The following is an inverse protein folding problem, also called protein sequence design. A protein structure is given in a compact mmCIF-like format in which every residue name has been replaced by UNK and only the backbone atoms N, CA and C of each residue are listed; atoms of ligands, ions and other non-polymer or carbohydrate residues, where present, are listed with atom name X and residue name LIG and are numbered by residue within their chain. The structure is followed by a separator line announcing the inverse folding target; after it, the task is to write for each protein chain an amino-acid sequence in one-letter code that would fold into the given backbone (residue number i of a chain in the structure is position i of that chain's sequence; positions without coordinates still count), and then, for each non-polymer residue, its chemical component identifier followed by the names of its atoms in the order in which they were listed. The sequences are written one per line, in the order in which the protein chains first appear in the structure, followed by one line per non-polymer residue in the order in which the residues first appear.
data_IF_439671953475
#
_entry.id   IF_439671953475
#
_cell.length_a   1.000
_cell.length_b   1.000
_cell.length_c   1.000
_cell.angle_alpha   90.00
_cell.angle_beta   90.00
_cell.angle_gamma   90.00
#
_symmetry.space_group_name_H-M   'P 1'
#
loop_
_entity.id
_entity.type
_entity.pdbx_description
1 polymer ?
#
# COMPACT_ATOMS: atom_id res chain seq x y z
N UNK A 1 5.79 -11.68 -52.13
CA UNK A 1 4.22 -10.58 -51.31
C UNK A 1 3.67 -11.21 -50.59
N UNK A 2 2.89 -11.20 -49.81
CA UNK A 2 2.03 -12.04 -49.33
C UNK A 2 1.60 -11.38 -48.02
N UNK A 3 0.80 -10.49 -47.96
CA UNK A 3 -0.93 -9.45 -46.98
C UNK A 3 -0.81 -10.59 -46.02
N UNK A 4 0.13 -10.06 -44.90
CA UNK A 4 -0.62 -10.59 -43.48
C UNK A 4 -1.58 -9.99 -42.09
N UNK A 5 -1.48 -8.40 -42.86
CA UNK A 5 -2.32 -7.84 -41.74
C UNK A 5 -3.94 -7.99 -41.68
N UNK A 6 -4.23 -9.02 -42.45
CA UNK A 6 -5.67 -8.81 -42.70
C UNK A 6 -6.78 -9.69 -41.68
N UNK A 7 -6.16 -10.38 -40.97
CA UNK A 7 -6.48 -11.33 -39.83
C UNK A 7 -7.02 -10.95 -38.75
N UNK A 8 -6.52 -10.19 -38.18
CA UNK A 8 -6.81 -9.64 -36.76
C UNK A 8 -8.12 -8.88 -36.10
N UNK A 9 -8.41 -8.31 -37.90
CA UNK A 9 -9.94 -7.31 -37.43
C UNK A 9 -11.07 -8.09 -37.28
N UNK A 10 -10.90 -9.08 -37.52
CA UNK A 10 -12.19 -9.99 -37.39
C UNK A 10 -12.84 -11.11 -35.57
N UNK A 11 -11.78 -10.66 -34.87
CA UNK A 11 -12.66 -11.36 -33.89
C UNK A 11 -13.92 -10.77 -33.14
N UNK A 12 -14.93 -11.51 -33.34
CA UNK A 12 -16.56 -11.55 -33.27
C UNK A 12 -15.77 -11.18 -31.24
N UNK A 13 -16.20 -9.86 -30.73
CA UNK A 13 -16.41 -9.63 -29.30
C UNK A 13 -17.59 -9.93 -29.32
N UNK A 14 -17.72 -11.48 -28.83
CA UNK A 14 -18.91 -11.57 -28.02
C UNK A 14 -19.32 -10.97 -26.72
N UNK A 15 -20.32 -10.16 -26.53
CA UNK A 15 -20.30 -9.46 -25.48
C UNK A 15 -20.42 -10.74 -24.19
N UNK A 16 -19.45 -11.08 -23.49
CA UNK A 16 -19.60 -12.18 -22.52
C UNK A 16 -20.44 -11.02 -21.03
N UNK A 17 -21.92 -11.75 -21.16
CA UNK A 17 -22.14 -11.43 -19.69
C UNK A 17 -21.75 -11.95 -18.31
N UNK A 18 -21.33 -10.45 -17.64
CA UNK A 18 -20.65 -10.78 -16.84
C UNK A 18 -21.45 -11.11 -15.24
N UNK A 19 -22.42 -11.04 -15.59
CA UNK A 19 -23.62 -10.64 -14.68
C UNK A 19 -23.77 -12.07 -13.89
N UNK A 20 -23.25 -13.22 -14.28
CA UNK A 20 -22.44 -14.37 -13.51
C UNK A 20 -21.33 -14.53 -12.91
N UNK A 21 -20.04 -13.85 -13.57
CA UNK A 21 -19.17 -13.44 -12.02
C UNK A 21 -19.62 -12.58 -11.32
N UNK A 22 -20.00 -11.69 -11.52
CA UNK A 22 -20.54 -10.67 -10.76
C UNK A 22 -21.59 -11.59 -8.77
N UNK A 23 -22.41 -12.52 -9.32
CA UNK A 23 -23.27 -13.05 -8.85
C UNK A 23 -22.29 -14.64 -7.77
N UNK A 24 -21.46 -14.69 -8.31
CA UNK A 24 -20.36 -15.87 -7.39
C UNK A 24 -19.41 -15.16 -6.65
N UNK A 25 -19.29 -13.54 -6.73
CA UNK A 25 -18.55 -12.81 -6.18
C UNK A 25 -19.27 -12.29 -4.96
N UNK A 26 -20.28 -11.51 -5.23
CA UNK A 26 -21.02 -10.96 -4.35
C UNK A 26 -22.07 -11.90 -3.25
N UNK A 27 -21.97 -12.97 -3.19
CA UNK A 27 -22.92 -13.84 -2.51
C UNK A 27 -23.99 -13.69 -2.61
N UNK A 28 -24.87 -14.42 -1.86
CA UNK A 28 -26.77 -14.57 -2.63
C UNK A 28 -27.02 -13.15 -2.13
N UNK A 29 -28.51 -12.69 -2.42
CA UNK A 29 -28.97 -11.76 -2.44
C UNK A 29 -29.35 -11.49 -0.53
N UNK A 30 -29.30 -12.46 0.30
CA UNK A 30 -29.85 -12.69 1.14
C UNK A 30 -28.82 -11.55 2.39
N UNK A 31 -27.66 -10.92 1.96
CA UNK A 31 -26.68 -10.48 2.43
C UNK A 31 -27.34 -8.81 2.64
N UNK A 32 -28.15 -8.66 1.34
CA UNK A 32 -28.30 -7.04 1.23
C UNK A 32 -29.87 -7.03 2.19
N UNK A 33 -30.42 -7.51 2.88
CA UNK A 33 -31.85 -7.83 3.92
C UNK A 33 -31.66 -8.39 5.34
N UNK A 34 -30.60 -7.01 5.79
CA UNK A 34 -31.00 -7.29 7.20
C UNK A 34 -31.51 -5.95 7.35
N UNK A 35 -33.54 -6.29 7.51
CA UNK A 35 -34.03 -5.10 8.58
C UNK A 35 -33.44 -4.73 10.11
N UNK A 36 -32.19 -5.17 10.11
CA UNK A 36 -31.74 -4.61 11.67
C UNK A 36 -31.01 -3.49 11.27
N UNK A 37 -30.91 -2.59 10.88
CA UNK A 37 -30.08 -1.12 10.58
C UNK A 37 -29.80 -0.33 11.64
N UNK A 38 -30.59 -0.47 12.41
CA UNK A 38 -30.96 0.11 13.98
C UNK A 38 -30.56 0.07 15.41
N UNK A 39 -29.94 -1.01 16.00
CA UNK A 39 -29.69 -1.20 17.29
C UNK A 39 -27.77 -1.64 17.26
N UNK A 40 -26.72 -1.06 15.91
CA UNK A 40 -25.39 -0.88 16.44
C UNK A 40 -25.24 0.38 16.58
N UNK A 41 -26.11 1.23 16.49
CA UNK A 41 -25.65 2.94 16.23
C UNK A 41 -25.07 3.50 17.71
N UNK A 42 -24.61 2.69 18.74
CA UNK A 42 -24.08 2.87 19.75
C UNK A 42 -22.82 2.50 20.27
N UNK A 43 -22.40 2.12 19.21
CA UNK A 43 -20.59 1.28 18.93
C UNK A 43 -20.31 2.13 17.77
N UNK A 44 -20.98 3.24 17.00
CA UNK A 44 -20.41 4.09 16.35
C UNK A 44 -19.38 4.77 16.90
N UNK A 45 -17.87 3.90 16.75
CA UNK A 45 -16.55 4.75 17.50
C UNK A 45 -16.77 5.49 16.34
N UNK A 46 -16.51 7.43 16.75
CA UNK A 46 -16.28 7.71 16.26
C UNK A 46 -15.05 7.97 15.35
N UNK A 47 -15.32 7.02 14.14
CA UNK A 47 -14.36 6.84 12.76
C UNK A 47 -13.76 7.75 12.49
N UNK A 48 -13.03 8.52 13.55
CA UNK A 48 -12.16 9.48 12.45
C UNK A 48 -11.14 8.84 11.78
N UNK A 49 -11.27 8.71 10.67
CA UNK A 49 -10.74 7.36 9.95
C UNK A 49 -9.77 8.67 9.42
N UNK A 50 -8.66 9.24 10.02
CA UNK A 50 -8.25 10.28 9.47
C UNK A 50 -7.56 10.14 7.83
N UNK A 51 -8.09 11.53 6.97
CA UNK A 51 -7.96 11.40 5.72
C UNK A 51 -6.23 11.37 5.61
N UNK A 52 -5.31 11.65 5.94
CA UNK A 52 -4.12 10.92 5.98
C UNK A 52 -3.52 9.67 5.94
N UNK A 53 -4.76 8.77 6.90
CA UNK A 53 -4.30 7.24 6.80
C UNK A 53 -4.77 6.21 5.64
N UNK A 54 -5.64 7.48 4.82
CA UNK A 54 -6.32 6.94 3.58
C UNK A 54 -5.24 7.29 2.05
N UNK A 55 -4.52 8.25 2.43
CA UNK A 55 -3.13 8.41 1.66
C UNK A 55 -2.06 7.29 1.83
N UNK A 56 -1.99 6.81 3.41
CA UNK A 56 -0.86 5.85 3.54
C UNK A 56 -1.42 4.64 2.94
N UNK A 57 -2.51 4.32 3.44
CA UNK A 57 -3.24 2.80 2.82
C UNK A 57 -2.50 2.58 1.17
N UNK A 58 -3.02 3.38 0.60
CA UNK A 58 -2.19 3.16 -1.14
C UNK A 58 -0.85 3.28 -1.06
N UNK A 59 0.16 3.95 -0.63
CA UNK A 59 1.48 3.51 -0.56
C UNK A 59 2.40 2.16 0.26
N UNK A 60 1.35 1.92 1.44
CA UNK A 60 1.30 0.56 1.83
C UNK A 60 0.70 -0.88 1.08
N UNK A 61 0.25 -0.32 -0.18
CA UNK A 61 -0.23 -1.51 -0.90
C UNK A 61 1.33 -1.97 -1.98
N UNK A 62 1.92 -0.93 -1.41
CA UNK A 62 3.20 -0.89 -2.49
C UNK A 62 4.98 -1.08 -1.93
N UNK A 63 4.93 -1.53 -0.77
CA UNK A 63 5.82 -1.70 0.23
C UNK A 63 6.31 -3.34 0.35
N UNK A 64 7.60 -3.77 0.17
CA UNK A 64 7.80 -5.06 0.35
C UNK A 64 8.46 -5.04 1.53
N UNK A 65 8.63 -6.16 2.03
CA UNK A 65 9.50 -6.46 2.92
C UNK A 65 11.16 -6.43 2.48
N UNK A 66 11.32 -6.34 1.36
CA UNK A 66 12.60 -6.37 0.55
C UNK A 66 13.17 -5.20 0.31
N UNK A 67 12.11 -4.10 -0.08
CA UNK A 67 12.70 -2.96 -0.41
C UNK A 67 13.77 -2.21 0.49
N UNK A 68 14.46 -1.54 -0.10
CA UNK A 68 15.76 -0.59 0.74
C UNK A 68 15.46 0.73 1.10
N UNK A 69 14.85 0.94 2.39
CA UNK A 69 14.55 2.87 2.40
C UNK A 69 16.08 3.25 2.18
N UNK A 70 15.44 4.59 1.82
CA UNK A 70 17.23 5.71 1.65
C UNK A 70 16.46 6.86 2.23
N UNK A 71 17.13 7.60 2.38
CA UNK A 71 16.89 9.32 3.23
C UNK A 71 17.21 10.25 1.17
N UNK A 72 15.95 10.71 1.40
CA UNK A 72 15.91 11.42 0.04
C UNK A 72 16.43 12.98 0.58
N UNK A 73 16.37 13.66 1.57
CA UNK A 73 16.69 14.78 1.90
C UNK A 73 18.18 14.92 2.84
N UNK A 74 19.05 15.69 2.51
CA UNK A 74 19.75 16.17 3.65
C UNK A 74 20.04 16.61 4.88
N UNK A 75 20.43 15.46 5.37
CA UNK A 75 20.72 15.42 7.23
C UNK A 75 20.63 16.61 7.76
N UNK A 76 20.70 17.50 7.20
CA UNK A 76 20.76 18.62 8.36
C UNK A 76 19.34 19.30 8.19
N UNK A 77 18.15 19.28 7.26
CA UNK A 77 16.85 19.50 7.27
C UNK A 77 16.14 18.39 7.69
N UNK A 78 16.87 17.40 7.87
CA UNK A 78 15.56 15.84 8.74
C UNK A 78 15.13 16.34 10.16
N UNK A 79 15.92 17.08 10.75
CA UNK A 79 16.15 17.37 12.17
C UNK A 79 14.83 18.18 12.53
N UNK A 80 14.27 19.34 12.03
CA UNK A 80 13.18 19.72 11.75
C UNK A 80 12.25 19.56 11.28
N UNK A 81 12.19 18.63 10.57
CA UNK A 81 11.11 17.77 9.94
C UNK A 81 10.44 16.97 10.41
N UNK A 82 10.95 16.12 11.06
CA UNK A 82 10.60 14.22 11.82
C UNK A 82 10.49 14.34 13.16
N UNK A 83 9.34 14.06 13.63
CA UNK A 83 9.11 13.56 15.27
C UNK A 83 10.35 12.86 15.90
N UNK A 84 10.85 13.23 17.18
CA UNK A 84 11.78 12.35 17.93
C UNK A 84 12.16 10.79 17.53
N UNK A 85 10.99 10.37 17.20
CA UNK A 85 10.44 8.89 17.04
C UNK A 85 10.87 8.37 15.20
N UNK A 86 10.47 9.09 14.79
CA UNK A 86 11.19 9.59 13.41
C UNK A 86 12.43 9.51 13.12
N UNK A 87 13.09 10.52 13.76
CA UNK A 87 14.42 10.54 13.62
C UNK A 87 14.75 9.58 13.80
N UNK A 88 14.55 8.43 15.01
CA UNK A 88 15.54 7.45 15.02
C UNK A 88 15.14 6.09 14.29
N UNK A 89 14.37 6.43 13.77
CA UNK A 89 13.39 5.08 12.50
C UNK A 89 14.80 5.96 11.04
N UNK A 90 15.05 7.03 10.72
CA UNK A 90 15.60 7.36 10.07
C UNK A 90 17.50 7.35 10.43
N UNK A 91 17.64 7.93 11.52
CA UNK A 91 18.77 7.40 11.96
C UNK A 91 19.27 6.01 12.04
N UNK A 92 18.26 5.18 11.77
CA UNK A 92 18.83 3.36 11.32
C UNK A 92 18.57 3.19 9.94
N UNK A 93 18.59 3.91 9.04
CA UNK A 93 18.57 3.99 8.14
C UNK A 93 19.68 4.36 7.11
N UNK A 94 21.31 3.65 6.99
CA UNK A 94 21.85 3.22 6.37
C UNK A 94 21.86 2.72 4.59
N UNK A 95 20.91 2.76 3.87
CA UNK A 95 20.86 2.41 2.83
C UNK A 95 21.00 1.64 2.08
N UNK A 96 21.38 -0.19 3.06
CA UNK A 96 21.63 -0.92 2.47
C UNK A 96 20.77 -2.11 3.15
N UNK A 97 20.11 -1.60 4.15
CA UNK A 97 19.50 -2.29 5.40
C UNK A 97 18.01 -2.75 4.09
N UNK A 98 17.69 -3.64 4.33
CA UNK A 98 15.95 -3.71 3.68
C UNK A 98 15.19 -3.89 4.85
N UNK A 99 13.88 -2.99 4.18
CA UNK A 99 12.95 -3.67 5.78
C UNK A 99 12.61 -4.31 6.47
N UNK A 100 12.62 -5.52 6.05
CA UNK A 100 12.61 -6.45 6.95
C UNK A 100 13.68 -7.29 7.96
N UNK A 101 14.89 -6.44 6.94
CA UNK A 101 16.17 -6.53 8.40
C UNK A 101 16.41 -5.31 9.86
N UNK A 102 15.33 -4.08 9.10
CA UNK A 102 15.13 -2.96 9.96
C UNK A 102 14.54 -3.35 11.25
N UNK A 103 13.13 -4.18 10.69
CA UNK A 103 11.86 -4.63 12.04
C UNK A 103 12.76 -5.19 12.85
N UNK A 104 13.69 -6.15 12.15
CA UNK A 104 14.65 -6.89 13.69
C UNK A 104 15.51 -5.73 14.08
N UNK A 105 15.82 -5.21 13.74
CA UNK A 105 16.96 -4.40 14.00
C UNK A 105 16.34 -3.14 15.45
N UNK A 106 15.32 -2.61 14.77
CA UNK A 106 15.05 -1.31 15.64
C UNK A 106 13.79 -1.47 16.19
N UNK A 107 13.65 -2.50 17.00
CA UNK A 107 12.82 -3.28 17.65
C UNK A 107 11.47 -2.65 18.21
N UNK A 108 10.76 -2.37 16.85
CA UNK A 108 9.61 -1.33 17.23
C UNK A 108 8.63 -2.75 16.75
N UNK A 109 7.25 -2.54 16.89
CA UNK A 109 5.88 -3.51 16.31
C UNK A 109 6.09 -3.04 14.92
N UNK A 110 6.14 -4.28 14.26
CA UNK A 110 5.99 -4.01 12.95
C UNK A 110 5.11 -2.93 12.03
N UNK A 111 4.11 -2.92 12.46
CA UNK A 111 2.68 -2.37 12.07
C UNK A 111 3.39 -0.43 12.58
N UNK A 112 3.78 -0.21 13.57
CA UNK A 112 4.35 1.44 13.56
C UNK A 112 5.28 1.53 12.60
N UNK A 113 6.31 0.68 12.59
CA UNK A 113 7.69 0.88 11.65
C UNK A 113 7.08 1.00 10.15
N UNK A 114 6.17 0.29 10.03
CA UNK A 114 5.80 0.90 8.58
C UNK A 114 5.33 1.91 8.61
N UNK A 115 3.99 2.38 9.53
CA UNK A 115 3.47 3.44 9.59
C UNK A 115 3.85 4.68 9.62
N UNK A 116 5.30 4.84 10.26
CA UNK A 116 6.51 5.86 10.24
C UNK A 116 7.25 5.64 8.81
N UNK A 117 7.68 4.83 8.43
CA UNK A 117 8.04 5.06 6.76
C UNK A 117 7.11 5.10 6.00
N UNK A 118 5.35 4.68 6.19
CA UNK A 118 5.12 5.26 5.29
C UNK A 118 4.36 6.71 5.08
N UNK A 119 4.07 7.67 6.89
CA UNK A 119 4.72 8.75 6.80
C UNK A 119 5.77 9.62 6.05
N UNK A 120 7.23 8.75 6.53
CA UNK A 120 8.35 9.37 5.93
C UNK A 120 8.42 9.18 4.26
N UNK A 121 7.62 8.47 3.61
CA UNK A 121 7.65 8.55 2.63
C UNK A 121 6.65 9.23 1.61
N UNK A 122 5.66 9.71 2.46
CA UNK A 122 4.27 10.64 2.01
C UNK A 122 5.26 11.69 1.90
N UNK A 123 5.96 12.44 2.80
CA UNK A 123 6.32 13.37 3.35
C UNK A 123 7.83 13.64 2.01
N UNK A 124 7.80 12.76 1.34
CA UNK A 124 9.61 12.83 0.56
C UNK A 124 10.59 12.98 1.25
N UNK A 125 10.75 12.11 2.37
CA UNK A 125 12.26 12.16 3.54
C UNK A 125 12.60 11.01 2.97
N UNK A 126 12.00 9.85 2.96
CA UNK A 126 12.31 8.63 2.95
C UNK A 126 11.87 8.13 1.64
N UNK A 127 13.20 7.02 0.25
CA UNK A 127 12.45 6.82 -0.78
C UNK A 127 12.50 5.44 -0.83
N UNK A 128 12.25 4.35 -1.46
CA UNK A 128 12.14 2.90 -1.18
C UNK A 128 12.73 2.69 -2.28
N UNK A 129 13.98 2.18 -2.50
CA UNK A 129 14.82 1.36 -3.40
C UNK A 129 13.64 -0.25 -3.71
N UNK A 130 13.48 -0.62 -4.95
CA UNK A 130 12.61 -1.44 -5.51
C UNK A 130 13.65 -2.16 -6.01
N UNK A 131 14.45 -1.97 -6.79
CA UNK A 131 15.72 -2.39 -7.18
C UNK A 131 15.70 -4.08 -6.79
N UNK A 132 15.53 -4.81 -6.31
CA UNK A 132 15.45 -5.77 -5.42
C UNK A 132 14.26 -6.58 -6.01
N UNK A 133 12.91 -6.14 -6.28
CA UNK A 133 11.86 -6.87 -6.45
C UNK A 133 12.04 -7.68 -7.75
N UNK A 134 13.20 -7.17 -8.46
CA UNK A 134 13.60 -8.00 -10.18
C UNK A 134 14.00 -8.99 -9.69
N UNK A 135 14.55 -9.52 -8.48
CA UNK A 135 15.33 -11.25 -8.94
C UNK A 135 15.12 -11.74 -8.49
N UNK A 136 13.52 -12.05 -7.89
CA UNK A 136 12.79 -12.98 -7.05
C UNK A 136 11.62 -13.32 -8.26
N UNK A 137 11.49 -13.30 -9.15
CA UNK A 137 10.65 -14.07 -10.44
C UNK A 137 11.28 -15.57 -11.31
#
# INVERSE_FOLDING_TARGET
MLDTEAFRDRMATLPHDLSEYARVQTGPASWSAHPHAEELSAWALEDHVDPALVRTTALLVDISPTDVPHVAVPHADVAQLVSHREAFVVASINGEATLETMLDIVGLPSGELLAIICSLCARGIVALDRSHRLVTR
#
